data_IF_605476411744
#
_entry.id   IF_605476411744
#
_cell.length_a   1.000
_cell.length_b   1.000
_cell.length_c   1.000
_cell.angle_alpha   90.00
_cell.angle_beta   90.00
_cell.angle_gamma   90.00
#
_symmetry.space_group_name_H-M   'P 1'
#
loop_
_entity.id
_entity.type
_entity.pdbx_description
1 polymer ?
#
# COMPACT_ATOMS: atom_id res chain seq x y z
N UNK A 1 3.04 2.71 -29.71
CA UNK A 1 1.48 3.02 -30.10
C UNK A 1 0.61 2.28 -28.76
N UNK A 2 -0.21 3.54 -28.59
CA UNK A 2 -0.85 3.02 -27.71
C UNK A 2 -0.31 3.09 -25.79
N UNK A 3 0.20 1.58 -25.64
CA UNK A 3 1.19 1.36 -24.53
C UNK A 3 1.81 3.03 -23.87
N UNK A 4 2.73 3.56 -25.34
CA UNK A 4 3.46 4.81 -24.88
C UNK A 4 2.89 5.75 -24.67
N UNK A 5 1.85 6.23 -25.16
CA UNK A 5 0.98 6.81 -24.13
C UNK A 5 0.22 7.17 -23.21
N UNK A 6 -0.45 5.68 -22.99
CA UNK A 6 -0.58 5.26 -21.40
C UNK A 6 0.15 5.39 -20.48
N UNK A 7 1.77 4.78 -20.74
CA UNK A 7 2.76 5.34 -19.86
C UNK A 7 3.28 6.43 -19.47
N UNK A 8 3.30 7.52 -20.35
CA UNK A 8 3.05 9.05 -20.34
C UNK A 8 2.00 9.59 -19.88
N UNK A 9 0.85 9.31 -19.80
CA UNK A 9 -0.36 9.66 -18.87
C UNK A 9 -0.10 9.46 -17.45
N UNK A 10 0.11 8.28 -17.45
CA UNK A 10 0.37 7.54 -15.65
C UNK A 10 1.74 8.09 -15.36
N UNK A 11 2.87 8.27 -16.01
CA UNK A 11 3.81 9.40 -15.87
C UNK A 11 3.51 11.02 -15.09
N UNK A 12 2.67 11.39 -15.60
CA UNK A 12 2.27 12.89 -15.70
C UNK A 12 1.16 12.18 -14.31
N UNK A 13 0.31 11.56 -14.49
CA UNK A 13 -0.38 11.29 -12.99
C UNK A 13 0.62 10.74 -11.79
N UNK A 14 1.72 10.13 -11.55
CA UNK A 14 2.51 10.03 -10.53
C UNK A 14 3.07 11.36 -10.68
N UNK A 15 3.71 12.33 -11.04
CA UNK A 15 3.97 13.54 -10.90
C UNK A 15 3.00 14.06 -9.94
N UNK A 16 1.84 14.67 -11.00
CA UNK A 16 0.89 15.19 -10.23
C UNK A 16 0.09 14.86 -8.85
N UNK A 17 -0.10 13.54 -8.96
CA UNK A 17 -0.36 12.73 -7.44
C UNK A 17 0.50 12.68 -6.52
N UNK A 18 1.70 12.61 -6.67
CA UNK A 18 2.79 13.08 -5.59
C UNK A 18 2.90 14.43 -5.05
N UNK A 19 2.36 15.03 -5.91
CA UNK A 19 2.71 16.66 -5.48
C UNK A 19 1.50 16.83 -4.80
N UNK A 20 0.44 16.29 -4.75
CA UNK A 20 -1.31 16.35 -4.43
C UNK A 20 -0.33 16.15 -2.99
N UNK A 21 -0.43 14.77 -2.68
CA UNK A 21 -0.38 13.70 -1.41
C UNK A 21 0.36 14.46 -0.61
N UNK A 22 1.78 14.99 -1.14
CA UNK A 22 2.40 15.79 0.00
C UNK A 22 1.81 17.46 0.40
N UNK A 23 1.25 17.54 -0.71
CA UNK A 23 0.71 19.33 -0.27
C UNK A 23 -0.06 19.01 0.66
N UNK A 24 -0.96 17.79 0.36
CA UNK A 24 -2.16 17.44 1.43
C UNK A 24 -2.29 16.33 2.63
N UNK A 25 -0.97 16.39 2.88
CA UNK A 25 -0.88 15.40 3.68
C UNK A 25 -1.70 15.28 5.08
N UNK A 26 -2.34 14.49 5.63
CA UNK A 26 -3.32 14.17 6.80
C UNK A 26 -4.91 14.85 6.05
N UNK A 27 -5.04 15.12 5.00
CA UNK A 27 -6.14 15.57 4.72
C UNK A 27 -6.73 14.60 3.47
N UNK A 28 -8.21 14.34 3.62
CA UNK A 28 -8.59 13.83 2.70
C UNK A 28 -8.13 13.20 0.90
N UNK A 29 -8.27 14.65 0.62
CA UNK A 29 -7.26 14.83 -0.47
C UNK A 29 -5.70 14.35 -0.78
N UNK A 30 -4.69 14.34 0.30
CA UNK A 30 -3.80 13.71 0.50
C UNK A 30 -3.54 12.64 0.54
N UNK A 31 -5.03 11.77 0.72
CA UNK A 31 -5.58 10.51 1.08
C UNK A 31 -5.98 9.55 -0.35
N UNK A 32 -6.80 10.35 -1.15
CA UNK A 32 -7.24 10.09 -2.45
C UNK A 32 -5.74 10.35 -3.22
N UNK A 33 -5.34 10.98 -3.13
CA UNK A 33 -4.41 11.38 -4.33
C UNK A 33 -2.98 10.48 -3.86
N UNK A 34 -3.05 9.69 -2.73
CA UNK A 34 -2.20 8.81 -2.23
C UNK A 34 -2.72 7.34 -2.72
N UNK A 35 -3.90 7.21 -3.23
CA UNK A 35 -4.64 6.42 -3.59
C UNK A 35 -4.20 5.77 -5.20
N UNK A 36 -4.39 7.26 -6.00
CA UNK A 36 -4.28 7.22 -7.24
C UNK A 36 -2.82 7.33 -7.54
N UNK A 37 -2.11 7.47 -6.62
CA UNK A 37 -0.22 7.32 -6.85
C UNK A 37 -0.41 6.03 -7.26
N UNK A 38 -0.58 5.17 -6.09
CA UNK A 38 -0.04 3.82 -5.77
C UNK A 38 -0.76 3.41 -7.13
N UNK A 39 -1.73 3.68 -7.29
CA UNK A 39 -2.69 2.83 -9.09
C UNK A 39 -1.72 3.05 -9.95
N UNK A 40 -1.13 4.60 -10.26
CA UNK A 40 -0.61 4.95 -11.58
C UNK A 40 0.48 4.11 -11.84
N UNK A 41 1.03 3.82 -10.52
CA UNK A 41 2.36 3.09 -10.21
C UNK A 41 2.03 1.79 -10.49
N UNK A 42 0.89 1.28 -10.11
CA UNK A 42 0.40 -0.50 -10.76
C UNK A 42 0.43 -0.17 -11.77
N UNK A 43 -0.38 0.36 -12.86
CA UNK A 43 -0.56 0.49 -14.55
C UNK A 43 1.17 0.52 -14.82
N UNK A 44 1.81 1.42 -14.34
CA UNK A 44 3.18 1.53 -14.73
C UNK A 44 4.49 0.25 -14.28
N UNK A 45 3.78 -0.78 -14.20
CA UNK A 45 4.32 -2.20 -13.07
C UNK A 45 5.61 -1.83 -12.11
N UNK A 46 5.16 -0.67 -11.85
CA UNK A 46 6.21 0.15 -10.66
C UNK A 46 5.94 -1.01 -9.41
N UNK A 47 5.92 -1.62 -9.12
CA UNK A 47 5.12 -2.28 -7.79
C UNK A 47 5.69 -1.81 -6.81
N UNK A 48 7.30 -1.84 -6.70
CA UNK A 48 7.47 -1.64 -5.23
C UNK A 48 7.35 -0.33 -4.89
N UNK A 49 7.64 0.70 -5.81
CA UNK A 49 6.71 2.56 -5.46
C UNK A 49 5.59 2.16 -5.28
N UNK A 50 4.57 1.09 -6.10
CA UNK A 50 3.03 1.53 -5.53
C UNK A 50 3.20 0.93 -3.82
N UNK A 51 3.63 -0.12 -3.78
CA UNK A 51 3.92 -0.53 -2.18
C UNK A 51 3.99 0.02 -1.31
N UNK A 52 5.24 0.58 -1.66
CA UNK A 52 5.75 1.76 -0.52
C UNK A 52 4.98 3.20 -0.73
N UNK A 53 4.39 3.34 -1.17
CA UNK A 53 3.14 4.55 -1.33
C UNK A 53 2.17 4.02 -0.41
N UNK A 54 1.66 2.57 -0.53
CA UNK A 54 0.55 2.18 0.26
C UNK A 54 1.18 2.22 1.73
N UNK A 55 2.15 1.88 1.86
CA UNK A 55 2.85 1.53 3.13
C UNK A 55 2.35 3.39 4.04
N UNK A 56 2.97 4.11 2.91
CA UNK A 56 2.48 6.01 3.87
C UNK A 56 1.78 5.83 3.94
N UNK A 57 0.91 5.88 2.93
CA UNK A 57 -0.65 6.11 3.47
C UNK A 57 -1.48 5.15 4.53
N UNK A 58 -1.29 4.02 4.43
CA UNK A 58 -1.65 3.09 6.21
C UNK A 58 -0.61 3.95 7.47
N UNK A 59 0.66 4.34 7.09
CA UNK A 59 1.34 5.16 8.04
C UNK A 59 0.60 6.52 8.44
N UNK A 60 0.23 7.32 7.86
CA UNK A 60 -0.50 8.73 7.15
C UNK A 60 -1.49 8.83 7.72
N UNK A 61 -2.13 7.66 7.34
CA UNK A 61 -3.45 7.74 7.84
C UNK A 61 -4.40 6.68 8.37
N UNK A 62 -3.80 6.29 9.48
CA UNK A 62 -4.36 5.18 10.97
C UNK A 62 -5.33 5.22 10.94
N UNK A 63 -6.49 4.49 9.99
CA UNK A 63 -7.89 4.15 10.46
C UNK A 63 -8.36 3.00 10.05
N UNK A 64 -9.60 2.58 10.44
CA UNK A 64 -10.02 0.93 9.95
C UNK A 64 -10.46 1.22 8.78
N UNK A 65 -10.81 2.25 7.99
CA UNK A 65 -11.07 2.34 7.04
C UNK A 65 -10.03 2.09 6.00
N UNK A 66 -8.60 3.19 6.24
CA UNK A 66 -7.79 2.87 5.48
C UNK A 66 -7.32 1.37 5.53
N UNK A 67 -7.47 0.53 6.62
CA UNK A 67 -6.60 -1.08 7.07
C UNK A 67 -7.38 -1.88 6.14
N UNK A 68 -8.52 -1.75 5.95
CA UNK A 68 -9.36 -2.17 4.83
C UNK A 68 -9.24 -2.49 3.84
N UNK A 69 -8.81 -1.07 3.34
CA UNK A 69 -8.51 -0.99 1.73
C UNK A 69 -7.24 -0.97 1.57
N UNK A 70 -6.25 -0.47 2.36
CA UNK A 70 -4.76 -0.75 1.76
C UNK A 70 -4.25 -2.02 2.18
N UNK A 71 -4.19 -2.71 3.44
CA UNK A 71 -3.77 -4.09 3.85
C UNK A 71 -3.83 -4.87 2.44
N UNK A 72 -5.05 -5.75 2.62
CA UNK A 72 -5.04 -6.51 0.96
C UNK A 72 -4.45 -5.79 -0.11
N UNK A 73 -4.48 -4.95 -0.71
CA UNK A 73 -3.44 -4.51 -1.86
C UNK A 73 -2.33 -4.20 -1.49
N UNK A 74 -1.38 -4.27 -0.21
CA UNK A 74 -0.23 -4.13 -0.06
C UNK A 74 0.23 -5.16 -0.17
N UNK A 75 -0.56 -6.23 0.61
CA UNK A 75 -0.18 -7.99 0.49
C UNK A 75 -0.16 -8.52 -0.80
N UNK A 76 -1.39 -7.84 -1.86
CA UNK A 76 -0.93 -8.38 -2.75
C UNK A 76 -0.05 -8.20 -4.12
N UNK A 77 0.77 -6.98 -3.37
CA UNK A 77 1.70 -6.43 -3.72
C UNK A 77 3.13 -7.24 -3.84
N UNK A 78 3.25 -7.14 -2.05
CA UNK A 78 4.30 -7.31 -1.52
C UNK A 78 4.31 -8.69 -2.05
N UNK A 79 3.03 -9.37 -1.18
CA UNK A 79 3.38 -10.68 -1.28
C UNK A 79 3.24 -11.84 -2.41
N UNK A 80 2.30 -11.58 -3.70
CA UNK A 80 2.03 -12.12 -4.95
C UNK A 80 2.90 -11.42 -5.64
N UNK A 81 2.76 -10.16 -5.83
CA UNK A 81 3.47 -9.52 -6.96
C UNK A 81 5.35 -9.82 -7.55
N UNK A 82 5.50 -9.31 -6.00
CA UNK A 82 6.92 -9.05 -5.85
C UNK A 82 7.42 -10.31 -5.20
N UNK A 83 6.83 -11.33 -4.83
CA UNK A 83 7.43 -12.49 -4.26
C UNK A 83 7.74 -12.35 -2.91
N UNK A 84 7.94 -11.06 -2.56
CA UNK A 84 8.10 -10.58 -1.41
C UNK A 84 7.37 -10.77 0.09
N UNK A 85 6.87 -11.59 0.61
CA UNK A 85 6.11 -11.70 1.62
C UNK A 85 6.53 -11.14 3.11
N UNK A 86 8.33 -11.05 2.84
CA UNK A 86 8.94 -10.70 4.63
C UNK A 86 8.20 -8.98 4.70
N UNK A 87 8.11 -7.82 3.37
CA UNK A 87 7.61 -6.82 3.14
C UNK A 87 6.12 -6.90 3.81
N UNK A 88 5.29 -7.46 3.33
CA UNK A 88 4.28 -7.45 3.49
C UNK A 88 3.94 -7.89 5.37
N UNK A 89 4.54 -8.48 5.85
CA UNK A 89 4.73 -9.55 7.42
C UNK A 89 5.30 -8.17 8.17
N UNK A 90 5.99 -7.12 7.45
CA UNK A 90 6.45 -5.90 8.26
C UNK A 90 5.91 -4.83 8.31
N UNK A 91 4.98 -4.64 7.19
CA UNK A 91 3.70 -3.37 7.32
C UNK A 91 2.45 -3.93 8.74
N UNK A 92 2.33 -5.68 8.09
CA UNK A 92 1.34 -5.75 9.39
C UNK A 92 1.74 -5.63 10.68
N UNK A 93 3.35 -6.36 11.13
CA UNK A 93 4.08 -5.99 12.68
C UNK A 93 3.75 -4.37 12.89
N UNK A 94 3.89 -3.73 12.34
CA UNK A 94 3.97 -1.87 12.65
C UNK A 94 2.68 -1.88 12.54
N UNK A 95 1.76 -2.17 11.92
CA UNK A 95 -0.11 -1.78 12.50
C UNK A 95 -0.19 -2.34 13.85
N UNK A 96 0.17 -3.71 14.16
CA UNK A 96 0.10 -4.68 15.34
C UNK A 96 0.40 -3.67 16.55
N UNK A 97 1.93 -3.32 16.16
CA UNK A 97 2.52 -2.71 17.34
C UNK A 97 1.94 -1.16 17.66
N UNK A 98 0.86 -0.74 16.42
CA UNK A 98 0.33 0.74 17.13
C UNK A 98 -0.96 0.34 17.34
N UNK A 99 -1.61 -0.74 17.37
CA UNK A 99 -3.13 -0.70 17.54
C UNK A 99 -3.19 -0.98 18.96
N UNK A 100 -4.26 -0.57 19.28
CA UNK A 100 -5.31 -0.67 20.68
C UNK A 100 -6.59 -1.83 20.16
N UNK A 101 -6.70 -1.76 18.88
CA UNK A 101 -7.60 -2.21 18.73
C UNK A 101 -7.54 -3.90 18.68
N UNK A 102 -8.02 -4.78 19.81
CA UNK A 102 -7.81 -6.24 20.05
C UNK A 102 -8.61 -7.27 18.79
N UNK A 103 -9.51 -6.68 18.06
CA UNK A 103 -9.84 -7.36 16.81
C UNK A 103 -9.11 -7.31 15.62
N UNK A 104 -8.40 -6.21 15.76
CA UNK A 104 -7.79 -5.18 14.51
C UNK A 104 -6.19 -6.00 14.68
N UNK A 105 -5.57 -5.99 16.26
CA UNK A 105 -4.60 -6.92 16.76
C UNK A 105 -4.16 -8.82 16.29
N UNK A 106 -5.96 -9.10 16.57
CA UNK A 106 -6.07 -10.41 16.18
C UNK A 106 -5.61 -10.90 14.92
N UNK A 107 -6.55 -9.93 13.74
CA UNK A 107 -6.33 -10.00 12.47
C UNK A 107 -5.22 -9.61 12.17
N UNK A 108 -4.42 -9.20 12.41
CA UNK A 108 -2.95 -9.05 11.84
C UNK A 108 -2.04 -9.86 11.97
N UNK A 109 -2.15 -10.28 13.48
CA UNK A 109 -1.00 -11.75 13.70
C UNK A 109 -1.71 -12.75 12.88
N UNK A 110 -3.28 -13.19 12.54
CA UNK A 110 -3.51 -14.18 12.03
C UNK A 110 -2.84 -14.10 10.08
N UNK A 111 -2.79 -13.06 9.64
CA UNK A 111 -2.06 -12.65 8.80
C UNK A 111 -0.71 -12.80 8.60
N UNK A 112 0.11 -12.36 9.47
CA UNK A 112 1.25 -12.71 9.63
C UNK A 112 1.55 -13.89 9.92
N UNK A 113 0.91 -14.72 10.57
CA UNK A 113 1.39 -16.40 10.73
C UNK A 113 1.00 -16.96 9.81
N UNK A 114 -0.26 -16.87 8.62
CA UNK A 114 -0.20 -17.15 7.66
C UNK A 114 0.57 -17.09 6.02
N UNK A 115 1.20 -15.73 6.29
CA UNK A 115 2.66 -15.09 5.57
C UNK A 115 3.86 -16.18 5.95
N UNK A 116 4.01 -16.33 6.98
CA UNK A 116 5.06 -17.24 7.44
C UNK A 116 4.87 -18.59 7.35
N UNK A 117 3.88 -19.02 7.49
CA UNK A 117 3.71 -20.38 7.34
C UNK A 117 3.63 -20.68 5.61
N UNK A 118 4.02 -19.52 4.86
CA UNK A 118 3.70 -20.35 3.36
C UNK A 118 5.24 -19.64 2.96
N UNK A 119 6.27 -19.18 4.13
CA UNK A 119 7.59 -19.44 3.63
C UNK A 119 8.49 -20.43 4.09
N UNK A 120 7.63 -21.16 5.21
CA UNK A 120 8.46 -22.44 5.12
C UNK A 120 7.79 -23.87 4.72
N UNK A 121 6.76 -23.06 3.55
CA UNK A 121 6.46 -24.20 3.15
C UNK A 121 7.36 -24.57 1.73
#
# INVERSE_FOLDING_TARGET
>A
GDLTQANSAFNEAVTYYRALSRKHAKTEIGYVSSNFLSQSYVNLKKYEEAGVVIEDTIDTYPSMYTYRQQLPAMELIYAQVLKNPRKAIAVYKKVLEKTKDARLAKLMQARIDLLQKALGS
#
